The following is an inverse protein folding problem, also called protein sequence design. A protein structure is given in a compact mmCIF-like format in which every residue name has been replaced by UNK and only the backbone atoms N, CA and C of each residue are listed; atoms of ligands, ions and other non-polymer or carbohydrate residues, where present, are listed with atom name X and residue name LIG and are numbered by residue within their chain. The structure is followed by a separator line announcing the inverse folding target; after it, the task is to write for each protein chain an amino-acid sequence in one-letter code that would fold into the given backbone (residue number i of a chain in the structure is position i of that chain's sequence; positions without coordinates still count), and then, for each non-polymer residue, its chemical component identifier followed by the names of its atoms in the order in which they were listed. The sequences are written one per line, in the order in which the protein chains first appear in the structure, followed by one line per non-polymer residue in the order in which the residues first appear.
data_IF_550440603318
#
_entry.id   IF_550440603318
#
_cell.length_a   1.000
_cell.length_b   1.000
_cell.length_c   1.000
_cell.angle_alpha   90.00
_cell.angle_beta   90.00
_cell.angle_gamma   90.00
#
_symmetry.space_group_name_H-M   'P 1'
#
loop_
_entity.id
_entity.type
_entity.pdbx_description
1 polymer ?
#
# COMPACT_ATOMS: atom_id res chain seq x y z
N UNK A 1 -20.67 -11.45 -16.46
CA UNK A 1 -21.72 -10.65 -16.22
C UNK A 1 -21.79 -9.79 -15.21
N UNK A 2 -21.59 -10.68 -13.91
CA UNK A 2 -21.16 -9.68 -12.57
C UNK A 2 -20.72 -8.70 -12.17
N UNK A 3 -19.37 -8.91 -12.75
CA UNK A 3 -17.96 -7.79 -12.79
C UNK A 3 -18.93 -6.37 -13.56
N UNK A 4 -19.95 -6.75 -14.74
CA UNK A 4 -20.35 -5.30 -15.50
C UNK A 4 -21.11 -4.47 -14.88
N UNK A 5 -21.78 -5.29 -13.83
CA UNK A 5 -22.42 -4.53 -12.78
C UNK A 5 -22.49 -3.92 -11.46
N UNK A 6 -21.63 -4.50 -11.58
CA UNK A 6 -20.68 -4.38 -10.10
C UNK A 6 -19.91 -3.91 -10.07
N UNK A 7 -19.02 -3.37 -10.90
CA UNK A 7 -18.02 -1.84 -11.20
C UNK A 7 -18.77 -0.93 -10.95
N UNK A 8 -20.10 -0.09 -12.13
CA UNK A 8 -20.81 0.67 -12.35
C UNK A 8 -21.02 1.27 -10.68
N UNK A 9 -21.80 -0.34 -10.38
CA UNK A 9 -22.36 0.75 -8.62
C UNK A 9 -20.95 0.78 -7.23
N UNK A 10 -20.16 0.11 -7.14
CA UNK A 10 -18.89 0.17 -6.93
C UNK A 10 -18.67 1.78 -6.78
N UNK A 11 -18.77 1.95 -8.35
CA UNK A 11 -18.09 3.22 -8.55
C UNK A 11 -19.04 4.29 -8.13
N UNK A 12 -20.20 3.87 -8.14
CA UNK A 12 -21.50 4.90 -7.82
C UNK A 12 -20.91 5.20 -6.68
N UNK A 13 -20.93 4.28 -5.42
CA UNK A 13 -20.78 3.95 -3.78
C UNK A 13 -20.09 4.79 -3.67
N UNK A 14 -18.58 4.56 -4.37
CA UNK A 14 -17.45 4.87 -3.89
C UNK A 14 -17.20 6.91 -3.85
N UNK A 15 -17.90 6.98 -5.36
CA UNK A 15 -18.03 8.44 -5.55
C UNK A 15 -18.58 9.03 -4.74
N UNK A 16 -20.33 8.85 -4.16
CA UNK A 16 -21.28 9.45 -3.51
C UNK A 16 -20.75 9.31 -2.03
N UNK A 17 -19.98 8.25 -1.54
CA UNK A 17 -19.61 7.82 0.08
C UNK A 17 -18.44 8.87 0.51
N UNK A 18 -17.08 8.39 -0.59
CA UNK A 18 -16.28 8.66 -0.42
C UNK A 18 -15.38 9.80 -1.35
N UNK A 19 -16.12 10.64 -2.13
CA UNK A 19 -15.97 11.34 -2.75
C UNK A 19 -14.79 11.26 -3.87
N UNK A 20 -15.25 9.79 -4.59
CA UNK A 20 -14.04 9.09 -4.97
C UNK A 20 -14.02 9.65 -6.31
N UNK A 21 -12.59 10.19 -6.88
CA UNK A 21 -11.76 11.22 -7.68
C UNK A 21 -10.79 9.96 -8.79
N UNK A 22 -10.83 9.66 -9.92
CA UNK A 22 -9.82 8.94 -11.28
C UNK A 22 -9.39 9.66 -11.90
N UNK A 23 -8.50 9.78 -11.82
CA UNK A 23 -7.18 10.87 -12.71
C UNK A 23 -6.50 10.15 -13.34
N UNK A 24 -6.70 10.22 -14.98
CA UNK A 24 -5.36 9.77 -15.87
C UNK A 24 -6.30 8.41 -16.13
N UNK A 25 -7.41 8.40 -16.29
CA UNK A 25 -7.83 6.57 -16.44
C UNK A 25 -7.47 6.37 -17.88
N UNK A 26 -7.52 7.24 -18.52
CA UNK A 26 -7.42 7.27 -20.09
C UNK A 26 -5.81 6.52 -20.45
N UNK A 27 -4.88 6.60 -19.62
CA UNK A 27 -3.68 5.95 -19.75
C UNK A 27 -3.29 4.64 -19.50
N UNK A 28 -4.50 3.80 -19.18
CA UNK A 28 -4.65 2.65 -19.28
C UNK A 28 -4.89 2.14 -20.61
N UNK A 29 -4.36 1.18 -21.19
CA UNK A 29 -4.49 1.06 -23.15
C UNK A 29 -5.99 0.04 -22.93
N UNK A 30 -6.97 0.71 -23.69
CA UNK A 30 -8.31 0.03 -23.81
C UNK A 30 -8.02 -1.11 -24.16
N UNK A 31 -7.18 -1.68 -24.75
CA UNK A 31 -7.30 -3.02 -25.60
C UNK A 31 -5.54 -3.74 -25.45
N UNK A 32 -5.58 -5.31 -25.39
CA UNK A 32 -3.88 -5.85 -25.19
C UNK A 32 -3.86 -5.97 -23.95
N UNK A 33 -2.58 -6.42 -23.44
CA UNK A 33 -2.00 -6.42 -22.12
C UNK A 33 -2.03 -5.21 -21.59
N UNK A 34 -1.80 -5.39 -20.50
CA UNK A 34 -1.94 -4.19 -19.36
C UNK A 34 -1.07 -4.50 -17.88
N UNK A 35 -0.03 -3.75 -17.23
CA UNK A 35 0.30 -4.51 -16.04
C UNK A 35 0.26 -2.95 -15.21
N UNK A 36 -1.00 -2.90 -14.13
CA UNK A 36 -1.38 -1.62 -13.38
C UNK A 36 -0.58 -2.28 -12.18
N UNK A 37 -0.04 -1.26 -11.65
CA UNK A 37 0.96 -1.41 -10.79
C UNK A 37 1.01 -0.54 -9.34
N UNK A 38 0.07 -0.70 -8.28
CA UNK A 38 -0.56 0.13 -7.57
C UNK A 38 0.54 0.41 -6.29
N UNK A 39 0.27 1.26 -5.15
CA UNK A 39 0.67 1.39 -4.05
C UNK A 39 -0.55 0.57 -2.92
N UNK A 40 -0.10 -0.16 -1.81
CA UNK A 40 -0.80 -0.81 -1.34
C UNK A 40 -0.69 -0.28 0.23
N UNK A 41 -2.57 0.01 0.54
CA UNK A 41 -2.37 0.35 1.67
C UNK A 41 -3.73 0.05 2.64
N UNK A 42 -4.35 -0.65 1.96
CA UNK A 42 -6.23 -1.15 2.21
C UNK A 42 -6.61 -2.55 1.41
N UNK A 43 -7.77 -2.79 2.47
CA UNK A 43 -8.47 -3.56 1.29
C UNK A 43 -9.22 -2.98 0.52
N UNK A 44 -9.61 -2.11 0.58
CA UNK A 44 -10.37 -1.08 -0.58
C UNK A 44 -9.61 -0.85 -1.89
N UNK A 45 -8.07 -1.37 -2.30
CA UNK A 45 -7.35 -0.49 -3.10
C UNK A 45 -8.01 -1.23 -4.00
N UNK A 46 -7.99 -2.63 -4.35
CA UNK A 46 -8.66 -3.42 -5.23
C UNK A 46 -9.82 -2.62 -6.01
N UNK A 47 -11.11 -2.83 -5.27
CA UNK A 47 -12.34 -2.17 -5.74
C UNK A 47 -12.23 -0.65 -6.08
N UNK A 48 -11.32 -0.11 -5.51
CA UNK A 48 -11.24 1.54 -6.23
C UNK A 48 -10.13 1.65 -7.14
N UNK A 49 -9.17 1.07 -7.45
CA UNK A 49 -8.45 0.96 -8.97
C UNK A 49 -9.51 -0.08 -10.07
N UNK A 50 -9.80 -0.36 -9.25
CA UNK A 50 -11.20 -1.56 -10.56
C UNK A 50 -11.91 -0.46 -11.23
N UNK A 51 -12.76 -0.17 -9.94
CA UNK A 51 -13.95 1.46 -10.28
C UNK A 51 -13.45 1.85 -10.98
N UNK A 52 -12.35 2.76 -10.45
CA UNK A 52 -11.81 3.85 -11.77
C UNK A 52 -11.31 3.71 -12.96
N UNK A 53 -10.96 2.48 -13.50
CA UNK A 53 -10.41 2.04 -14.26
C UNK A 53 -11.07 1.93 -15.61
N UNK A 54 -10.94 2.48 -17.01
CA UNK A 54 -11.94 2.31 -18.14
C UNK A 54 -12.35 0.45 -18.60
N UNK A 55 -11.22 -0.36 -18.06
CA UNK A 55 -11.78 -1.54 -19.01
C UNK A 55 -11.48 -2.77 -17.71
N UNK A 56 -11.85 -3.58 -17.49
CA UNK A 56 -12.08 -4.88 -16.91
C UNK A 56 -10.47 -4.99 -16.11
N UNK A 57 -9.96 -5.28 -15.17
CA UNK A 57 -9.38 -5.84 -14.30
C UNK A 57 -9.24 -7.12 -13.96
N UNK A 58 -7.87 -7.65 -14.23
CA UNK A 58 -7.74 -8.98 -13.49
C UNK A 58 -7.65 -8.97 -12.18
N UNK A 59 -7.35 -9.20 -10.92
CA UNK A 59 -6.88 -9.45 -9.68
C UNK A 59 -6.15 -10.45 -9.19
N UNK A 60 -5.01 -10.40 -8.27
CA UNK A 60 -4.54 -11.38 -7.35
C UNK A 60 -5.11 -11.44 -5.95
N UNK A 61 -5.73 -12.27 -5.44
CA UNK A 61 -6.13 -12.56 -4.02
C UNK A 61 -5.88 -13.57 -3.17
N UNK A 62 -5.54 -13.14 -2.29
CA UNK A 62 -5.12 -14.60 -0.73
C UNK A 62 -6.03 -15.24 -0.70
N UNK A 63 -5.96 -16.49 -0.97
CA UNK A 63 -6.23 -18.16 -1.22
C UNK A 63 -6.96 -18.61 -0.34
N UNK A 64 -6.86 -17.79 1.17
CA UNK A 64 -7.38 -18.45 1.75
C UNK A 64 -9.10 -17.32 1.90
N UNK A 65 -9.02 -15.99 1.52
CA UNK A 65 -10.57 -15.58 0.93
C UNK A 65 -11.24 -16.29 0.08
N UNK A 66 -11.07 -17.31 -0.88
CA UNK A 66 -11.69 -18.15 -1.55
C UNK A 66 -12.65 -19.47 -0.71
N UNK A 67 -12.05 -19.31 0.37
CA UNK A 67 -12.53 -20.62 1.08
C UNK A 67 -14.05 -19.90 2.07
N UNK A 68 -14.03 -18.76 2.01
CA UNK A 68 -14.89 -18.30 2.91
C UNK A 68 -16.63 -17.98 1.49
N UNK A 69 -17.37 -18.50 1.55
CA UNK A 69 -18.54 -19.25 0.63
C UNK A 69 -18.73 -17.95 -0.35
N UNK A 70 -19.56 -16.93 0.53
CA UNK A 70 -20.62 -16.16 -0.20
C UNK A 70 -19.19 -14.35 -0.64
N UNK A 71 -17.99 -14.62 0.55
CA UNK A 71 -16.92 -13.60 -0.48
C UNK A 71 -15.88 -14.57 -1.69
N UNK A 72 -16.17 -15.70 -1.40
CA UNK A 72 -14.92 -16.28 -2.59
C UNK A 72 -15.83 -16.20 -3.98
N UNK A 73 -17.35 -16.46 -3.65
CA UNK A 73 -18.13 -16.12 -5.04
C UNK A 73 -17.98 -14.88 -6.07
N UNK A 74 -18.32 -13.91 -4.82
CA UNK A 74 -18.09 -12.82 -4.79
C UNK A 74 -17.01 -12.27 -5.67
N UNK A 75 -15.91 -12.47 -4.95
CA UNK A 75 -14.38 -11.96 -5.59
C UNK A 75 -13.95 -12.38 -7.20
N UNK A 76 -14.41 -13.99 -7.08
CA UNK A 76 -13.93 -14.60 -8.42
C UNK A 76 -14.80 -14.28 -9.61
N UNK A 77 -16.56 -14.03 -9.24
CA UNK A 77 -17.12 -13.23 -10.30
C UNK A 77 -16.21 -11.76 -10.27
N UNK A 78 -15.79 -11.30 -9.81
CA UNK A 78 -15.46 -9.77 -9.79
C UNK A 78 -13.71 -9.71 -10.23
N UNK A 79 -12.92 -11.09 -10.90
CA UNK A 79 -11.96 -11.33 -11.77
C UNK A 79 -10.79 -11.51 -10.58
N UNK A 80 -11.09 -11.98 -9.91
CA UNK A 80 -9.77 -12.19 -8.65
C UNK A 80 -9.53 -13.81 -8.28
N UNK A 81 -8.36 -14.32 -8.83
CA UNK A 81 -7.37 -15.26 -8.63
C UNK A 81 -6.87 -15.82 -7.37
N UNK A 82 -6.92 -16.77 -6.40
CA UNK A 82 -6.41 -16.61 -5.72
C UNK A 82 -4.87 -17.16 -5.61
N UNK A 83 -3.90 -16.69 -4.51
CA UNK A 83 -2.63 -16.60 -4.81
C UNK A 83 -2.26 -16.93 -2.94
N UNK A 84 -1.10 -18.07 -3.01
CA UNK A 84 -0.91 -18.44 -1.54
C UNK A 84 0.44 -17.40 -1.83
N UNK A 85 0.82 -16.74 -0.29
CA UNK A 85 1.89 -15.37 -0.15
C UNK A 85 2.91 -16.36 0.48
N UNK A 86 3.05 -17.08 0.97
CA UNK A 86 4.17 -18.24 1.84
C UNK A 86 4.84 -18.89 0.33
N UNK A 87 6.38 -18.08 0.14
CA UNK A 87 7.14 -18.41 -1.20
C UNK A 87 6.70 -17.66 -2.05
N UNK A 88 7.80 -17.61 -3.18
CA UNK A 88 7.90 -17.53 -4.75
C UNK A 88 6.98 -18.22 -5.14
N UNK A 89 5.29 -18.05 -4.98
CA UNK A 89 4.42 -18.79 -5.92
C UNK A 89 4.54 -18.81 -7.15
N UNK A 90 5.10 -19.57 -7.80
CA UNK A 90 5.38 -19.80 -9.17
C UNK A 90 3.97 -20.14 -10.04
N UNK A 91 3.40 -20.72 -9.29
CA UNK A 91 1.59 -20.85 -10.11
C UNK A 91 1.12 -19.41 -10.50
N UNK A 92 1.15 -18.65 -9.24
CA UNK A 92 0.86 -16.89 -9.43
C UNK A 92 1.74 -16.25 -10.54
N UNK A 93 2.37 -16.40 -10.29
CA UNK A 93 3.68 -15.77 -11.27
C UNK A 93 3.00 -16.48 -12.89
N UNK A 94 2.99 -17.99 -13.01
CA UNK A 94 2.60 -18.22 -14.15
C UNK A 94 0.76 -18.00 -14.92
N UNK A 95 0.06 -17.89 -13.83
CA UNK A 95 -1.12 -17.61 -14.02
C UNK A 95 -1.30 -16.42 -14.67
N UNK A 96 -0.56 -14.98 -14.09
CA UNK A 96 -0.47 -13.51 -14.12
C UNK A 96 0.31 -13.28 -15.56
N UNK A 97 0.94 -14.06 -16.24
CA UNK A 97 2.06 -14.05 -17.34
C UNK A 97 0.65 -14.14 -18.32
N UNK A 98 0.21 -15.62 -17.91
CA UNK A 98 -1.37 -16.34 -19.03
C UNK A 98 -1.79 -15.41 -19.29
N UNK A 99 -2.70 -14.07 -18.42
CA UNK A 99 -3.30 -13.58 -18.35
C UNK A 99 -3.14 -12.35 -19.27
N UNK A 100 -1.65 -11.94 -19.29
CA UNK A 100 -1.64 -10.79 -20.16
C UNK A 100 -1.21 -10.95 -21.25
N UNK A 101 -0.74 -12.58 -21.57
CA UNK A 101 -0.67 -13.38 -22.94
C UNK A 101 -2.15 -12.99 -23.29
N UNK A 102 -3.20 -13.58 -22.92
CA UNK A 102 -4.43 -12.96 -22.95
C UNK A 102 -4.89 -11.68 -23.74
N UNK A 103 -4.23 -11.04 -23.22
CA UNK A 103 -4.48 -9.70 -23.44
C UNK A 103 -5.07 -8.91 -22.04
N UNK A 104 -5.02 -9.30 -20.95
CA UNK A 104 -6.14 -8.74 -20.07
C UNK A 104 -5.06 -7.85 -19.57
N UNK A 105 -6.12 -6.65 -18.56
CA UNK A 105 -5.42 -6.30 -17.70
C UNK A 105 -5.35 -6.47 -15.96
N UNK A 106 -4.14 -6.51 -15.78
CA UNK A 106 -3.87 -7.09 -14.37
C UNK A 106 -3.22 -5.95 -13.21
N UNK A 107 -4.14 -6.23 -12.01
CA UNK A 107 -3.54 -5.65 -11.06
C UNK A 107 -2.62 -5.98 -9.98
N UNK A 108 -1.45 -5.54 -9.92
CA UNK A 108 -0.48 -5.89 -9.11
C UNK A 108 -0.14 -5.03 -7.88
N UNK A 109 0.39 -5.37 -6.49
CA UNK A 109 0.90 -4.45 -5.52
C UNK A 109 2.17 -4.57 -5.42
N UNK A 110 3.52 -3.91 -5.93
CA UNK A 110 4.93 -4.39 -6.20
C UNK A 110 4.89 -4.28 -4.63
N UNK A 111 4.99 -3.79 -3.75
CA UNK A 111 5.27 -4.04 -2.42
C UNK A 111 4.75 -5.10 -1.99
N UNK A 112 3.88 -5.93 -2.52
CA UNK A 112 3.41 -7.30 -2.21
C UNK A 112 2.98 -7.44 -0.29
N UNK A 113 2.36 -6.02 0.10
CA UNK A 113 2.23 -6.60 1.27
C UNK A 113 1.56 -5.04 1.54
N UNK A 114 0.52 -4.70 2.58
CA UNK A 114 -0.27 -3.31 2.82
C UNK A 114 0.81 -2.89 4.07
N UNK A 115 1.57 -1.36 3.68
CA UNK A 115 1.64 -0.52 4.00
C UNK A 115 0.80 0.55 4.98
N UNK A 116 1.16 1.73 4.84
CA UNK A 116 0.65 2.87 5.69
C UNK A 116 0.26 3.96 4.69
N UNK A 117 -0.80 4.49 5.25
CA UNK A 117 -1.19 5.55 4.23
C UNK A 117 -0.04 6.75 4.16
N UNK A 118 0.13 7.32 2.80
CA UNK A 118 1.12 8.42 2.59
C UNK A 118 2.54 7.40 2.51
N UNK A 119 3.13 6.43 2.96
CA UNK A 119 4.06 5.98 3.05
C UNK A 119 4.33 4.76 1.65
N UNK A 120 5.50 5.18 1.13
CA UNK A 120 5.36 4.18 0.00
C UNK A 120 6.65 3.50 0.71
N UNK A 121 6.36 1.92 0.32
CA UNK A 121 7.93 0.49 0.61
C UNK A 121 8.41 0.55 -0.71
N UNK A 122 9.69 -0.28 -0.53
CA UNK A 122 10.54 -0.71 -1.34
C UNK A 122 9.51 -1.93 -2.25
N UNK A 123 9.67 -2.01 -3.51
CA UNK A 123 8.98 -3.08 -4.77
C UNK A 123 9.80 -3.97 -4.32
N UNK A 124 9.12 -5.04 -4.73
CA UNK A 124 9.61 -6.48 -4.71
C UNK A 124 9.75 -7.00 -6.15
N UNK A 125 10.59 -7.50 -6.35
CA UNK A 125 11.27 -7.95 -8.01
C UNK A 125 9.60 -8.86 -8.54
N UNK A 126 9.12 -8.91 -8.08
CA UNK A 126 7.79 -9.86 -8.44
C UNK A 126 7.57 -8.84 -9.68
N UNK A 127 6.80 -7.74 -9.78
CA UNK A 127 6.15 -6.85 -10.31
C UNK A 127 7.48 -6.05 -11.70
N UNK A 128 8.32 -6.27 -11.24
CA UNK A 128 9.44 -6.36 -12.32
C UNK A 128 9.64 -7.24 -13.30
N UNK A 129 9.98 -8.73 -12.34
CA UNK A 129 9.85 -9.96 -13.32
C UNK A 129 8.37 -9.79 -14.40
N UNK A 130 7.22 -9.87 -13.98
CA UNK A 130 6.27 -9.71 -14.00
C UNK A 130 6.19 -8.17 -16.08
N UNK A 131 6.84 -7.49 -15.76
CA UNK A 131 6.72 -6.18 -16.86
C UNK A 131 7.89 -6.86 -17.26
N UNK A 132 8.77 -7.23 -17.22
CA UNK A 132 10.51 -7.87 -17.75
C UNK A 132 9.73 -9.16 -18.95
N UNK A 133 8.83 -10.12 -18.33
CA UNK A 133 8.65 -11.18 -19.17
C UNK A 133 7.49 -11.24 -19.74
N UNK A 134 6.57 -10.17 -19.90
CA UNK A 134 4.79 -10.31 -20.47
C UNK A 134 5.50 -8.76 -21.58
N UNK A 135 6.28 -8.04 -21.39
CA UNK A 135 6.47 -6.72 -22.00
C UNK A 135 5.11 -6.11 -22.24
N UNK A 136 4.21 -6.02 -21.14
CA UNK A 136 3.13 -5.10 -21.08
C UNK A 136 3.11 -4.15 -21.18
N UNK A 137 2.89 -2.54 -21.24
CA UNK A 137 3.14 -1.65 -20.80
C UNK A 137 2.42 -1.12 -19.64
N UNK A 138 4.02 -1.17 -18.39
CA UNK A 138 3.24 -0.69 -16.81
C UNK A 138 2.45 0.56 -16.91
N UNK A 139 1.44 0.70 -15.98
CA UNK A 139 0.33 1.71 -15.96
C UNK A 139 0.83 2.02 -14.17
N UNK A 140 1.60 3.09 -13.67
CA UNK A 140 2.05 2.97 -12.36
C UNK A 140 0.97 3.81 -11.55
N UNK A 141 0.33 3.33 -10.75
CA UNK A 141 -1.01 3.97 -10.30
C UNK A 141 -0.66 4.32 -8.74
N UNK A 142 -1.13 5.25 -7.91
CA UNK A 142 -1.33 6.29 -6.74
C UNK A 142 -2.41 6.49 -6.34
N UNK A 143 -2.94 5.16 -4.98
CA UNK A 143 -4.33 5.25 -4.50
C UNK A 143 -3.82 6.01 -3.15
N UNK A 144 -4.83 7.08 -2.81
CA UNK A 144 -4.66 7.69 -1.50
C UNK A 144 -5.79 7.92 -1.10
N UNK A 145 -6.16 7.67 0.67
CA UNK A 145 -7.51 8.15 0.93
C UNK A 145 -8.13 6.17 1.54
N UNK A 146 -7.92 5.64 0.90
CA UNK A 146 -8.48 4.64 1.45
C UNK A 146 -7.83 3.74 2.69
N UNK A 147 -6.49 3.74 3.30
CA UNK A 147 -6.24 3.87 4.50
C UNK A 147 -6.58 4.76 5.73
N UNK A 148 -7.03 5.74 5.49
CA UNK A 148 -7.97 6.70 6.13
C UNK A 148 -9.25 6.16 6.32
N UNK A 149 -9.82 5.73 4.82
CA UNK A 149 -11.43 5.03 5.19
C UNK A 149 -11.20 3.86 5.68
N UNK A 150 -10.66 2.93 5.89
CA UNK A 150 -10.29 1.47 6.22
C UNK A 150 -8.66 1.11 6.79
N UNK A 151 -8.23 1.55 8.00
CA UNK A 151 -6.90 1.50 8.45
C UNK A 151 -6.74 -0.32 8.14
N UNK A 152 -5.66 -0.71 8.33
CA UNK A 152 -5.20 -2.05 8.74
C UNK A 152 -5.90 -2.39 10.07
N UNK A 153 -6.67 -3.45 10.20
CA UNK A 153 -7.24 -3.87 11.86
C UNK A 153 -8.41 -2.97 12.15
N UNK A 154 -8.70 -2.09 11.45
CA UNK A 154 -9.96 -1.41 11.63
C UNK A 154 -11.17 -2.39 10.97
N UNK A 155 -12.29 -2.15 11.93
CA UNK A 155 -13.49 -2.93 11.98
C UNK A 155 -14.53 -1.60 11.16
N UNK A 156 -14.49 -0.55 11.75
CA UNK A 156 -15.30 0.20 10.58
C UNK A 156 -14.88 1.43 10.03
N UNK A 157 -15.70 1.93 8.41
CA UNK A 157 -15.03 2.24 7.65
C UNK A 157 -14.97 4.02 8.53
N UNK A 158 -14.45 4.90 8.10
CA UNK A 158 -14.49 6.60 8.05
C UNK A 158 -14.67 7.17 6.90
N UNK A 159 -15.57 7.92 6.80
CA UNK A 159 -15.83 9.00 5.56
C UNK A 159 -14.82 9.55 5.45
N UNK A 160 -14.30 9.76 4.23
CA UNK A 160 -13.01 10.32 3.64
C UNK A 160 -12.41 10.12 2.15
N UNK A 161 -12.23 11.26 1.61
CA UNK A 161 -12.30 11.34 -0.01
C UNK A 161 -10.52 10.18 -0.51
N UNK A 162 -11.14 9.75 -1.46
CA UNK A 162 -10.09 8.96 -2.13
C UNK A 162 -10.17 9.46 -3.19
N UNK A 163 -9.07 9.10 -3.92
CA UNK A 163 -8.16 9.70 -4.81
C UNK A 163 -7.32 8.33 -5.89
N UNK A 164 -7.09 8.03 -6.66
CA UNK A 164 -6.68 7.12 -7.43
C UNK A 164 -5.92 7.91 -8.56
N UNK A 165 -4.92 8.06 -9.16
CA UNK A 165 -4.16 8.26 -10.10
C UNK A 165 -3.59 7.21 -10.97
N UNK A 166 -3.74 7.38 -12.38
CA UNK A 166 -3.20 6.16 -13.08
C UNK A 166 -1.97 7.33 -13.82
N UNK A 167 -0.84 6.66 -14.12
CA UNK A 167 0.06 7.49 -14.51
C UNK A 167 0.36 7.00 -15.96
N UNK A 168 1.33 7.78 -17.02
CA UNK A 168 1.82 7.35 -17.94
C UNK A 168 2.15 5.61 -18.29
N UNK A 169 2.10 5.20 -19.40
CA UNK A 169 2.30 3.55 -19.09
C UNK A 169 4.45 3.89 -19.36
N UNK A 170 4.68 2.90 -18.30
CA UNK A 170 6.13 2.40 -18.61
C UNK A 170 5.99 1.34 -19.73
N UNK A 171 7.32 1.30 -20.72
CA UNK A 171 7.58 0.07 -21.41
C UNK A 171 8.72 -0.75 -20.75
N UNK A 172 9.14 -2.03 -20.89
CA UNK A 172 10.43 -2.33 -20.53
C UNK A 172 10.85 -2.94 -21.18
N UNK A 173 11.96 -3.36 -22.01
CA UNK A 173 12.25 -4.62 -22.58
C UNK A 173 12.47 -5.87 -22.05
N UNK A 174 12.70 -6.69 -22.61
CA UNK A 174 12.36 -8.41 -22.01
C UNK A 174 13.64 -8.35 -21.35
N UNK A 175 13.83 -9.35 -20.15
CA UNK A 175 14.93 -9.40 -19.47
C UNK A 175 14.64 -10.11 -18.48
N UNK A 176 16.06 -10.95 -18.31
CA UNK A 176 16.03 -12.24 -17.03
C UNK A 176 16.63 -11.57 -16.35
N UNK A 177 16.73 -12.03 -14.81
CA UNK A 177 17.50 -11.81 -13.84
C UNK A 177 17.22 -11.09 -12.84
N UNK A 178 17.50 -11.58 -11.46
CA UNK A 178 16.72 -10.67 -10.34
C UNK A 178 17.41 -9.71 -10.25
N UNK A 179 18.54 -9.36 -10.50
CA UNK A 179 19.24 -7.73 -10.49
C UNK A 179 17.91 -6.75 -11.05
N UNK A 180 17.84 -7.53 -12.86
CA UNK A 180 17.15 -6.61 -14.03
C UNK A 180 15.65 -6.27 -13.14
N UNK A 181 14.92 -7.20 -12.14
CA UNK A 181 13.56 -7.50 -11.92
C UNK A 181 13.43 -6.44 -10.56
N UNK A 182 14.25 -6.51 -9.81
CA UNK A 182 14.55 -5.69 -9.03
C UNK A 182 14.83 -3.95 -9.47
N UNK A 183 15.55 -3.91 -10.39
CA UNK A 183 16.07 -2.48 -11.12
C UNK A 183 14.44 -1.47 -11.87
N UNK A 184 13.66 -2.60 -12.80
CA UNK A 184 12.39 -2.58 -13.06
C UNK A 184 11.61 -2.10 -12.32
N UNK A 185 11.29 -2.85 -11.04
CA UNK A 185 10.23 -2.74 -10.10
C UNK A 185 10.57 -1.58 -9.45
N UNK A 186 11.89 -0.93 -9.11
CA UNK A 186 12.35 0.02 -8.10
C UNK A 186 11.92 1.58 -9.26
N UNK A 187 11.81 0.99 -10.85
CA UNK A 187 11.60 2.57 -11.67
C UNK A 187 10.26 2.23 -11.61
N UNK A 188 8.94 1.51 -11.18
CA UNK A 188 7.73 1.45 -11.58
C UNK A 188 7.50 1.94 -10.05
N UNK A 189 8.38 2.04 -8.51
CA UNK A 189 7.99 2.45 -7.37
C UNK A 189 8.65 4.05 -7.37
N UNK A 190 9.43 4.37 -8.28
CA UNK A 190 9.56 5.68 -8.61
C UNK A 190 8.81 6.46 -8.98
N UNK A 191 7.88 5.99 -10.48
CA UNK A 191 6.93 6.77 -11.06
C UNK A 191 5.41 6.65 -9.93
N UNK A 192 5.42 5.89 -9.23
CA UNK A 192 3.53 5.50 -8.22
C UNK A 192 4.32 6.52 -7.11
N UNK A 193 5.70 7.26 -7.28
CA UNK A 193 6.43 8.21 -6.05
C UNK A 193 6.20 9.16 -6.41
N UNK A 194 6.06 9.56 -8.31
CA UNK A 194 6.11 10.89 -8.55
C UNK A 194 4.64 11.33 -8.67
N UNK A 195 3.93 10.24 -9.05
CA UNK A 195 2.16 10.49 -8.88
C UNK A 195 1.90 10.78 -7.16
N UNK A 196 2.22 10.26 -6.18
CA UNK A 196 1.87 10.91 -5.12
C UNK A 196 2.70 12.26 -4.77
N UNK A 197 3.83 12.61 -5.40
CA UNK A 197 4.27 13.66 -5.27
C UNK A 197 3.62 14.99 -5.92
N UNK A 198 3.20 14.40 -6.81
CA UNK A 198 1.86 15.30 -7.89
C UNK A 198 0.32 15.64 -7.08
N UNK A 199 0.34 14.67 -6.49
CA UNK A 199 -1.27 14.55 -5.50
C UNK A 199 -0.91 15.26 -4.31
N UNK A 200 0.69 15.14 -3.45
CA UNK A 200 0.77 16.52 -2.64
C UNK A 200 0.85 17.65 -2.45
N UNK A 201 1.20 18.28 -3.83
CA UNK A 201 1.52 19.68 -4.70
C UNK A 201 -0.13 19.95 -5.16
N UNK A 202 -1.05 19.16 -5.46
CA UNK A 202 -2.31 19.40 -5.85
C UNK A 202 -3.10 19.65 -4.82
N UNK A 203 -3.17 19.19 -3.27
CA UNK A 203 -3.43 19.19 -1.94
C UNK A 203 -3.16 20.69 -1.98
N UNK A 204 -4.38 21.32 -1.20
CA UNK A 204 -3.99 22.48 -0.59
C UNK A 204 -3.57 22.04 0.92
N UNK A 205 -2.82 23.33 1.23
CA UNK A 205 -1.86 23.19 2.51
C UNK A 205 -2.87 22.79 3.70
N UNK A 206 -2.73 21.74 4.28
CA UNK A 206 -3.61 21.28 5.51
C UNK A 206 -3.83 22.79 6.45
N UNK A 207 -5.35 23.40 6.47
CA UNK A 207 -5.03 24.71 7.68
C UNK A 207 -4.37 24.13 9.06
N UNK A 208 -3.10 24.27 9.32
CA UNK A 208 -3.31 24.79 10.61
C UNK A 208 -4.14 25.32 10.90
N UNK A 209 -4.63 24.42 12.28
CA UNK A 209 -5.40 24.64 12.70
C UNK A 209 -4.66 25.87 13.99
N UNK A 210 -5.35 26.97 14.39
CA UNK A 210 -5.15 28.07 15.41
C UNK A 210 -4.39 27.47 16.41
N UNK A 211 -2.77 27.86 16.49
CA UNK A 211 -2.02 27.08 17.35
C UNK A 211 -2.72 27.49 19.30
N UNK A 212 -3.34 26.91 19.62
CA UNK A 212 -3.86 27.20 20.79
C UNK A 212 -2.53 28.06 21.78
N UNK A 213 -2.55 29.00 21.41
CA UNK A 213 -1.67 30.23 22.17
C UNK A 213 -2.15 29.75 23.90
N UNK A 214 -1.28 28.73 24.13
CA UNK A 214 -1.32 28.60 25.94
C UNK A 214 -0.99 29.69 26.82
N UNK A 215 -1.74 30.44 27.04
CA UNK A 215 -1.57 31.46 28.54
C UNK A 215 -0.76 31.20 29.37
N UNK A 216 0.75 31.56 29.18
CA UNK A 216 1.46 31.40 30.05
C UNK A 216 1.19 32.87 31.66
N UNK A 217 0.47 32.08 32.25
CA UNK A 217 -0.12 32.58 33.82
C UNK A 217 1.44 33.26 34.19
N UNK A 218 1.59 34.34 34.34
CA UNK A 218 2.62 35.07 34.87
C UNK A 218 2.51 34.81 36.77
N UNK A 219 3.79 34.44 37.07
CA UNK A 219 3.73 33.58 38.46
C UNK A 219 4.51 35.08 39.34
N UNK A 220 3.96 35.67 40.06
CA UNK A 220 4.09 36.55 41.15
C UNK A 220 5.13 35.60 41.52
N UNK A 221 6.58 37.03 41.87
CA UNK A 221 7.29 36.40 42.80
C UNK A 221 7.14 37.09 43.92
N UNK A 222 6.88 36.25 45.08
CA UNK A 222 7.21 36.79 46.45
C UNK A 222 6.56 36.08 47.44
N UNK A 223 7.28 34.81 47.85
CA UNK A 223 7.24 34.84 49.08
C UNK A 223 8.66 33.64 49.52
N UNK A 224 9.72 34.78 50.36
CA UNK A 224 10.70 34.25 51.00
C UNK A 224 10.38 33.39 52.47
N UNK A 225 11.73 31.90 52.90
CA UNK A 225 11.57 31.90 53.98
C UNK A 225 11.07 30.49 54.32
N UNK A 226 12.05 29.65 54.37
CA UNK A 226 12.75 28.69 55.62
C UNK A 226 13.93 27.50 55.44
N UNK A 227 14.59 28.06 55.84
CA UNK A 227 16.05 27.41 55.79
C UNK A 227 16.15 26.02 56.84
N UNK A 228 16.02 25.36 56.62
CA UNK A 228 16.16 23.71 57.51
C UNK A 228 16.03 22.30 57.34
N UNK A 229 17.27 21.60 56.92
CA UNK A 229 17.16 19.72 57.19
C UNK A 229 18.40 19.42 56.07
N UNK A 230 19.86 19.23 56.56
CA UNK A 230 20.93 18.88 55.95
C UNK A 230 21.16 17.06 55.50
N UNK A 231 21.87 16.88 55.01
CA UNK A 231 21.81 15.82 54.04
C UNK A 231 22.31 14.26 54.72
N UNK A 232 21.58 13.30 54.09
CA UNK A 232 22.03 12.05 54.95
C UNK A 232 22.88 11.00 53.57
N UNK A 233 23.88 11.02 53.85
CA UNK A 233 24.62 9.76 53.50
C UNK A 233 24.62 8.36 53.80
N UNK A 234 24.33 7.62 52.97
CA UNK A 234 24.78 5.71 52.74
C UNK A 234 24.46 5.34 52.06
N UNK A 235 25.91 4.87 51.36
CA UNK A 235 26.64 3.65 51.34
C UNK A 235 26.02 2.67 49.94
N UNK A 236 27.08 2.25 49.53
CA UNK A 236 27.63 1.48 48.49
C UNK A 236 26.79 -0.17 49.13
N UNK A 237 26.62 -0.95 47.87
CA UNK A 237 26.85 -1.84 47.78
C UNK A 237 27.11 -2.59 46.07
N UNK A 238 28.18 -2.95 46.08
CA UNK A 238 29.14 -3.52 45.02
C UNK A 238 27.85 -4.91 44.89
N UNK A 239 28.04 -5.36 43.68
CA UNK A 239 27.90 -6.69 42.64
C UNK A 239 27.97 -7.21 41.68
N UNK A 240 29.57 -7.65 41.98
CA UNK A 240 29.97 -9.19 41.09
C UNK A 240 29.52 -8.91 39.72
N UNK A 241 30.06 -9.15 38.62
CA UNK A 241 30.59 -10.18 37.56
C UNK A 241 30.76 -11.20 37.28
N UNK A 242 29.57 -12.14 36.72
CA UNK A 242 30.03 -13.01 36.38
C UNK A 242 30.03 -13.50 34.68
N UNK A 243 31.01 -13.39 33.73
CA UNK A 243 31.10 -13.45 32.29
C UNK A 243 30.99 -15.24 31.89
N UNK A 244 30.89 -15.24 30.51
CA UNK A 244 30.03 -16.88 29.86
C UNK A 244 30.74 -17.68 29.80
N UNK A 245 30.37 -19.16 30.47
CA UNK A 245 31.28 -19.62 29.99
C UNK A 245 31.06 -20.62 28.28
N UNK A 246 32.03 -21.69 28.09
CA UNK A 246 32.07 -21.83 26.76
C UNK A 246 31.42 -23.24 25.76
N UNK A 247 31.30 -23.47 24.95
CA UNK A 247 31.01 -24.60 24.15
C UNK A 247 31.21 -25.80 24.78
N UNK A 248 30.37 -27.04 24.63
CA UNK A 248 30.46 -28.42 24.47
C UNK A 248 30.31 -28.51 22.97
N UNK A 249 31.01 -28.93 21.93
CA UNK A 249 30.79 -30.29 21.32
C UNK A 249 30.72 -31.48 21.66
N UNK A 250 29.84 -32.54 21.08
CA UNK A 250 29.78 -33.93 21.15
C UNK A 250 29.29 -34.28 20.14
N UNK A 251 29.00 -35.06 18.80
CA UNK A 251 28.91 -35.67 18.06
C UNK A 251 27.75 -35.39 17.00
#
# INVERSE_FOLDING_TARGET
MLYRVMKPLTHAVLRLLFRMRAIGAENIPPEGPALLAANHVSVLDPPVVGSGALRPLQFMAKAELFRIPLLGRLIRGLNAYPVEREGADAGALRHALLLLREGKALLVFPEGTRGTEGALQRGRPGAGMLAALSEAPVVPVYVEGTGRVLPRGASRMRLSPITVRYGPPLRFERGRGKHRYQEISDQIMAAIGRLKAEAEQASPPARLGPASSGSVGARDPGDESDPSVGPRLGTNAERTVRGPRPAGQIH
#
